data_IF_535518880051
#
_entry.id   IF_535518880051
#
_cell.length_a   1.000
_cell.length_b   1.000
_cell.length_c   1.000
_cell.angle_alpha   90.00
_cell.angle_beta   90.00
_cell.angle_gamma   90.00
#
_symmetry.space_group_name_H-M   'P 1'
#
loop_
_entity.id
_entity.type
_entity.pdbx_description
1 polymer ?
#
# COMPACT_ATOMS: atom_id res chain seq x y z
N UNK A 1 26.29 -3.71 -20.94
CA UNK A 1 25.85 -4.29 -20.67
C UNK A 1 24.87 -4.31 -21.02
N UNK A 2 25.09 -4.54 -21.56
CA UNK A 2 23.96 -5.12 -21.89
C UNK A 2 23.27 -4.71 -21.05
N UNK A 3 23.30 -4.26 -21.07
CA UNK A 3 22.26 -3.93 -20.57
C UNK A 3 21.52 -5.25 -20.72
N UNK A 4 21.87 -5.59 -21.25
CA UNK A 4 20.55 -6.02 -21.32
C UNK A 4 19.59 -6.57 -21.37
N UNK A 5 20.44 -7.00 -20.92
CA UNK A 5 20.34 -8.01 -20.81
C UNK A 5 20.09 -8.24 -19.77
N UNK A 6 19.39 -8.03 -19.37
CA UNK A 6 18.79 -7.79 -18.36
C UNK A 6 17.62 -6.98 -17.97
N UNK A 7 17.04 -7.09 -19.14
CA UNK A 7 16.21 -6.45 -19.01
C UNK A 7 14.89 -7.14 -18.17
N UNK A 8 14.88 -8.21 -17.33
CA UNK A 8 13.89 -8.84 -16.76
C UNK A 8 14.69 -8.80 -15.27
N UNK A 9 14.78 -7.98 -14.25
CA UNK A 9 15.85 -7.88 -13.47
C UNK A 9 14.80 -9.01 -12.54
N UNK A 10 13.74 -9.69 -12.99
CA UNK A 10 13.00 -10.84 -11.83
C UNK A 10 12.47 -10.09 -10.83
N UNK A 11 11.22 -10.89 -10.29
CA UNK A 11 10.83 -10.15 -9.38
C UNK A 11 10.64 -9.22 -8.68
N UNK A 12 9.53 -8.10 -8.36
CA UNK A 12 10.45 -6.74 -7.45
C UNK A 12 9.86 -7.57 -6.26
N UNK A 13 9.11 -8.13 -6.01
CA UNK A 13 8.95 -9.29 -4.51
C UNK A 13 9.46 -10.17 -4.62
N UNK A 14 10.38 -10.36 -3.48
CA UNK A 14 11.36 -11.49 -3.52
C UNK A 14 9.86 -12.63 -2.80
N UNK A 15 10.15 -13.68 -3.49
CA UNK A 15 9.38 -15.09 -3.22
C UNK A 15 9.24 -15.18 -2.04
N UNK A 16 10.20 -15.16 -1.03
CA UNK A 16 10.54 -15.73 -0.04
C UNK A 16 10.01 -14.64 1.13
N UNK A 17 9.19 -13.52 0.66
CA UNK A 17 8.62 -12.53 1.52
C UNK A 17 7.35 -12.09 0.61
N UNK A 18 6.84 -13.12 -0.07
CA UNK A 18 5.80 -13.05 -1.17
C UNK A 18 4.48 -12.95 0.19
N UNK A 19 4.66 -14.01 1.30
CA UNK A 19 3.67 -14.19 2.22
C UNK A 19 3.20 -12.96 3.32
N UNK A 20 4.22 -11.98 3.12
CA UNK A 20 4.02 -10.99 3.83
C UNK A 20 2.84 -9.59 3.58
N UNK A 21 3.04 -10.24 2.02
CA UNK A 21 1.67 -9.21 1.63
C UNK A 21 0.14 -9.95 0.60
N UNK A 22 0.18 -11.36 1.66
CA UNK A 22 -0.60 -12.43 1.51
C UNK A 22 -1.45 -12.39 2.79
N UNK A 23 -0.83 -11.85 3.60
CA UNK A 23 -1.58 -12.28 4.77
C UNK A 23 -1.84 -10.75 5.21
N UNK A 24 -3.18 -10.71 6.53
CA UNK A 24 -3.80 -9.61 7.24
C UNK A 24 -3.08 -9.17 8.12
N UNK A 25 -2.29 -8.53 7.52
CA UNK A 25 -1.24 -7.52 8.12
C UNK A 25 -1.70 -6.14 8.30
N UNK A 26 -0.98 -5.37 9.67
CA UNK A 26 -0.85 -4.08 9.02
C UNK A 26 0.50 -3.62 8.79
N UNK A 27 0.35 -2.69 7.77
CA UNK A 27 1.61 -1.99 7.19
C UNK A 27 2.12 -0.66 8.06
N UNK A 28 2.95 -0.37 7.67
CA UNK A 28 3.44 0.89 8.03
C UNK A 28 3.47 1.85 7.24
N UNK A 29 2.50 2.83 6.84
CA UNK A 29 3.10 3.69 5.65
C UNK A 29 3.39 4.84 5.54
N UNK A 30 4.50 5.40 4.91
CA UNK A 30 4.99 6.91 4.91
C UNK A 30 4.82 7.46 3.47
N UNK A 31 4.39 8.54 3.71
CA UNK A 31 3.99 9.72 2.85
C UNK A 31 4.71 11.03 3.10
N UNK A 32 4.29 11.88 2.44
CA UNK A 32 5.69 12.84 2.22
C UNK A 32 4.75 13.98 2.34
N UNK A 33 3.99 14.81 3.82
CA UNK A 33 3.79 16.52 3.47
C UNK A 33 3.92 17.41 2.49
N UNK A 34 3.68 17.97 2.37
CA UNK A 34 3.96 19.12 1.14
C UNK A 34 5.39 19.86 1.80
N UNK A 35 5.30 20.05 2.96
CA UNK A 35 6.61 20.71 3.07
C UNK A 35 8.12 20.15 3.33
N UNK A 36 7.68 18.92 2.60
CA UNK A 36 9.24 17.85 2.96
C UNK A 36 9.00 16.86 4.10
N UNK A 37 7.92 16.75 5.18
CA UNK A 37 8.41 16.83 6.21
C UNK A 37 7.75 14.69 6.09
N UNK A 38 8.08 13.73 6.86
CA UNK A 38 7.12 12.75 6.62
C UNK A 38 6.54 12.52 7.57
N UNK A 39 5.51 11.54 7.07
CA UNK A 39 4.21 10.69 7.68
C UNK A 39 3.97 9.59 8.06
N UNK A 40 3.74 8.83 8.90
CA UNK A 40 3.42 6.99 9.16
C UNK A 40 2.32 6.98 9.60
N UNK A 41 1.76 6.51 9.29
CA UNK A 41 0.67 5.46 10.02
C UNK A 41 0.80 3.95 10.10
N UNK A 42 -0.50 3.26 10.38
CA UNK A 42 -0.42 1.97 10.07
C UNK A 42 -1.52 2.41 9.16
N UNK A 43 -1.80 0.58 8.31
CA UNK A 43 -3.27 0.66 6.71
C UNK A 43 -3.17 -0.51 6.78
N UNK A 44 -4.24 -0.84 6.29
CA UNK A 44 -4.92 -2.02 6.11
C UNK A 44 -4.56 -2.57 4.16
N UNK A 45 -3.97 -3.04 3.61
CA UNK A 45 -3.72 -3.31 2.89
C UNK A 45 -4.19 -4.78 1.96
N UNK A 46 -4.02 -4.71 0.65
CA UNK A 46 -3.79 -6.16 -0.24
C UNK A 46 -3.45 -5.93 -1.25
N UNK A 47 -2.99 -7.13 -2.09
CA UNK A 47 -1.94 -7.20 -3.41
C UNK A 47 -2.31 -7.88 -3.74
N UNK A 48 -2.85 -7.60 -5.72
CA UNK A 48 -3.54 -8.23 -6.59
C UNK A 48 -2.03 -8.81 -7.32
N UNK A 49 -0.76 -9.13 -7.12
CA UNK A 49 0.19 -8.95 -8.13
C UNK A 49 0.78 -7.86 -8.76
N UNK A 50 0.28 -6.25 -8.64
CA UNK A 50 0.54 -5.92 -9.63
C UNK A 50 0.83 -4.59 -8.73
N UNK A 51 -0.74 -4.44 -7.68
CA UNK A 51 -0.70 -3.04 -7.38
C UNK A 51 -0.71 -3.38 -5.60
N UNK A 52 -0.13 -2.55 -4.95
CA UNK A 52 -0.76 -2.54 -3.54
C UNK A 52 -2.32 -1.75 -3.48
N UNK A 53 -3.44 -2.23 -2.86
CA UNK A 53 -4.01 -1.49 -2.70
C UNK A 53 -4.65 -1.18 -1.80
N UNK A 54 -5.69 0.33 -1.65
CA UNK A 54 -5.85 1.07 -0.26
C UNK A 54 -6.63 1.58 0.03
N UNK A 55 -7.71 1.58 1.02
CA UNK A 55 -8.84 2.62 1.17
C UNK A 55 -8.51 4.04 2.13
N UNK A 56 -8.80 4.77 1.38
CA UNK A 56 -8.84 6.11 2.27
C UNK A 56 -10.03 7.08 1.91
N UNK A 57 -9.47 8.60 2.62
CA UNK A 57 -10.63 9.09 2.19
C UNK A 57 -10.01 10.40 1.71
N UNK A 58 -10.71 11.59 0.75
CA UNK A 58 -10.29 12.99 0.45
C UNK A 58 -9.93 13.78 1.48
N UNK A 59 -10.30 13.66 2.70
CA UNK A 59 -10.23 14.88 3.91
C UNK A 59 -9.00 14.48 4.95
N UNK A 60 -8.84 13.35 4.21
CA UNK A 60 -7.35 12.53 5.28
C UNK A 60 -5.66 13.37 4.72
N UNK A 61 -5.14 13.69 5.51
CA UNK A 61 -3.69 14.52 5.26
C UNK A 61 -3.00 13.27 4.33
N UNK A 62 -2.81 12.41 4.29
CA UNK A 62 -2.68 11.35 2.93
C UNK A 62 -2.67 11.71 1.86
N UNK A 63 -3.86 11.40 1.99
CA UNK A 63 -4.39 12.10 0.39
C UNK A 63 -4.07 13.46 0.01
N UNK A 64 -3.76 14.24 0.56
CA UNK A 64 -2.68 15.83 -0.06
C UNK A 64 -1.67 15.18 0.29
N UNK A 65 -1.04 14.90 0.78
CA UNK A 65 0.39 14.05 0.78
C UNK A 65 0.52 13.43 -1.07
N UNK A 66 -0.16 13.09 -1.14
CA UNK A 66 -0.09 11.92 -2.77
C UNK A 66 -0.17 13.32 -3.56
N UNK A 67 -1.43 14.18 -3.22
CA UNK A 67 -1.49 14.93 -4.72
C UNK A 67 -0.15 16.08 -4.31
N UNK A 68 1.05 16.30 -3.73
CA UNK A 68 1.94 16.62 -4.10
C UNK A 68 3.16 15.57 -4.43
N UNK A 69 2.96 14.63 -3.59
CA UNK A 69 4.28 13.59 -3.65
C UNK A 69 3.92 12.05 -4.03
N UNK A 70 3.31 11.84 -5.13
CA UNK A 70 2.95 10.00 -5.32
C UNK A 70 3.88 8.88 -4.40
N UNK A 71 5.17 9.15 -4.66
CA UNK A 71 5.71 8.56 -3.66
C UNK A 71 5.44 7.59 -2.23
N UNK A 72 5.26 6.63 -2.08
CA UNK A 72 5.45 6.38 -0.66
C UNK A 72 5.48 4.81 -0.31
N UNK A 73 5.84 4.46 0.81
CA UNK A 73 6.42 3.21 1.04
C UNK A 73 5.66 2.14 2.52
N UNK A 74 5.85 1.26 2.00
CA UNK A 74 5.06 0.29 2.96
C UNK A 74 6.48 -0.62 4.10
N UNK A 75 6.32 -0.75 5.09
CA UNK A 75 6.97 -1.27 5.72
C UNK A 75 6.31 -2.53 6.76
N UNK A 76 6.43 -3.73 6.47
CA UNK A 76 5.07 -5.47 6.76
C UNK A 76 6.06 -5.78 7.93
N UNK A 77 5.75 -6.40 8.75
CA UNK A 77 6.69 -7.01 9.63
C UNK A 77 5.63 -8.27 9.88
N UNK A 78 6.56 -9.66 9.78
CA UNK A 78 6.07 -10.54 10.61
C UNK A 78 6.13 -10.37 11.75
N UNK A 79 4.49 -10.65 12.36
CA UNK A 79 4.60 -10.64 13.76
C UNK A 79 5.15 -11.88 14.24
N UNK A 80 5.38 -12.81 13.98
CA UNK A 80 6.08 -14.05 14.86
C UNK A 80 7.49 -14.42 14.33
N UNK A 81 8.10 -12.93 13.43
CA UNK A 81 9.28 -13.03 13.61
C UNK A 81 9.35 -11.59 13.22
N UNK A 82 9.71 -11.26 14.38
CA UNK A 82 9.79 -9.56 13.80
C UNK A 82 11.08 -9.03 13.43
N UNK A 83 12.11 -9.75 13.41
CA UNK A 83 13.49 -9.67 12.23
C UNK A 83 12.83 -9.98 11.22
N UNK A 84 12.17 -10.27 10.63
CA UNK A 84 11.81 -10.64 8.62
C UNK A 84 11.10 -9.71 8.79
N UNK A 85 10.89 -8.61 7.97
CA UNK A 85 10.45 -7.74 6.77
C UNK A 85 10.43 -6.80 5.66
N UNK A 86 9.42 -6.71 5.24
CA UNK A 86 8.85 -6.42 3.54
C UNK A 86 8.92 -5.13 3.57
N UNK A 87 9.85 -4.08 2.70
CA UNK A 87 9.38 -2.98 2.71
C UNK A 87 9.27 -2.69 1.22
N UNK A 88 8.43 -1.76 1.04
CA UNK A 88 7.82 -2.25 -0.63
C UNK A 88 7.87 -0.09 -1.22
N UNK A 89 8.50 0.21 -1.79
CA UNK A 89 8.41 1.40 -2.39
C UNK A 89 8.13 1.30 -3.76
N UNK A 90 7.12 2.27 -3.51
CA UNK A 90 6.25 2.74 -4.86
C UNK A 90 5.84 4.36 -4.69
N UNK A 91 4.76 4.27 -6.08
CA UNK A 91 4.41 5.35 -6.38
C UNK A 91 2.80 4.99 -6.29
N UNK A 92 2.14 5.84 -5.85
CA UNK A 92 0.24 6.18 -6.18
C UNK A 92 0.16 6.36 -7.45
N UNK A 93 -0.30 5.46 -8.10
CA UNK A 93 -0.44 5.05 -9.79
C UNK A 93 -1.70 5.80 -10.17
N UNK A 94 -3.12 5.30 -9.23
CA UNK A 94 -4.02 5.43 -9.38
C UNK A 94 -5.44 5.64 -8.02
N UNK A 95 -6.19 6.58 -8.03
CA UNK A 95 -7.25 7.15 -6.97
C UNK A 95 -8.38 7.03 -7.86
N UNK A 96 -8.81 6.22 -6.78
CA UNK A 96 -10.11 5.67 -7.89
C UNK A 96 -11.33 6.82 -7.23
N UNK A 97 -12.44 6.89 -7.32
CA UNK A 97 -13.48 7.30 -6.80
C UNK A 97 -13.98 6.21 -6.07
N UNK A 98 -14.58 6.05 -4.94
CA UNK A 98 -15.05 4.61 -4.35
C UNK A 98 -16.80 5.22 -3.37
N UNK A 99 -17.53 5.85 -4.04
CA UNK A 99 -18.46 6.41 -3.47
C UNK A 99 -19.10 5.42 -2.88
N UNK A 100 -19.06 4.29 -2.94
CA UNK A 100 -19.87 2.90 -2.40
C UNK A 100 -19.18 2.32 -1.25
N UNK A 101 -17.49 2.90 -0.74
CA UNK A 101 -16.62 2.01 -0.48
C UNK A 101 -16.78 0.73 -0.52
N UNK A 102 -16.33 0.22 -1.74
CA UNK A 102 -16.13 -0.96 -2.32
C UNK A 102 -14.64 -1.61 -1.94
N UNK A 103 -13.65 -0.88 -2.24
CA UNK A 103 -12.68 -1.16 -1.56
C UNK A 103 -12.54 -1.64 -0.32
N UNK A 104 -13.33 -0.39 1.14
CA UNK A 104 -12.98 -0.82 1.86
C UNK A 104 -13.96 -1.79 2.44
N UNK A 105 -14.96 -1.90 2.28
CA UNK A 105 -15.59 -3.03 2.18
C UNK A 105 -15.07 -4.62 2.05
N UNK A 106 -14.11 -4.19 0.83
CA UNK A 106 -12.97 -5.54 0.33
C UNK A 106 -11.99 -5.82 1.94
N UNK A 107 -11.23 -5.22 1.86
CA UNK A 107 -10.15 -4.76 3.04
C UNK A 107 -11.16 -5.32 4.49
N UNK A 108 -11.84 -4.46 5.13
CA UNK A 108 -12.81 -4.71 6.43
C UNK A 108 -12.95 -6.41 6.25
N UNK A 109 -13.90 -6.95 5.45
CA UNK A 109 -13.52 -8.12 5.15
C UNK A 109 -12.08 -9.34 5.44
N UNK A 110 -11.18 -8.99 4.51
CA UNK A 110 -9.73 -9.22 4.61
C UNK A 110 -9.25 -9.30 6.14
N UNK A 111 -9.49 -8.85 6.80
CA UNK A 111 -9.06 -8.57 8.37
C UNK A 111 -9.85 -9.13 9.03
N UNK A 112 -10.66 -9.56 8.27
CA UNK A 112 -11.85 -10.59 9.63
C UNK A 112 -13.04 -9.69 10.43
N UNK A 113 -13.07 -8.06 9.98
CA UNK A 113 -14.01 -7.41 10.34
C UNK A 113 -15.15 -7.10 9.59
N UNK A 114 -15.77 -8.03 8.65
CA UNK A 114 -16.68 -7.31 7.88
C UNK A 114 -18.29 -6.42 8.28
N UNK A 115 -17.81 -5.97 7.13
CA UNK A 115 -19.01 -4.60 7.70
C UNK A 115 -19.66 -3.50 6.41
N UNK A 116 -20.47 -3.34 6.21
CA UNK A 116 -21.27 -2.93 5.13
C UNK A 116 -20.36 -1.67 5.02
N UNK A 117 -20.75 -0.25 3.62
CA UNK A 117 -20.44 0.65 3.46
C UNK A 117 -20.42 1.31 4.28
N UNK A 118 -19.33 2.05 4.84
CA UNK A 118 -18.74 2.88 5.70
C UNK A 118 -19.70 4.05 5.91
N UNK A 119 -20.11 5.64 6.93
CA UNK A 119 -20.58 6.27 6.83
C UNK A 119 -20.26 7.75 6.19
N UNK A 120 -18.47 7.24 6.00
CA UNK A 120 -17.84 8.44 4.96
C UNK A 120 -17.71 7.68 3.29
N UNK A 121 -18.72 7.24 2.99
CA UNK A 121 -18.64 6.64 1.78
C UNK A 121 -18.29 7.51 0.34
N UNK A 122 -19.20 8.78 0.39
CA UNK A 122 -19.04 9.76 -0.28
C UNK A 122 -17.96 10.70 -0.70
N UNK A 123 -16.73 10.20 0.28
CA UNK A 123 -15.54 10.85 0.26
C UNK A 123 -14.25 9.87 0.34
N UNK A 124 -14.67 8.54 -0.31
CA UNK A 124 -13.68 7.58 0.17
C UNK A 124 -13.25 7.37 -1.72
N UNK A 125 -11.92 6.75 -1.41
CA UNK A 125 -11.44 6.23 -2.27
C UNK A 125 -10.31 5.22 -2.56
N UNK A 126 -10.23 4.34 -3.82
CA UNK A 126 -9.70 3.18 -3.90
C UNK A 126 -8.04 3.96 -4.05
N UNK A 127 -6.29 3.57 -4.01
CA UNK A 127 -5.86 3.55 -3.53
C UNK A 127 -4.67 2.63 -4.39
N UNK A 128 -4.29 2.76 -5.58
CA UNK A 128 -3.36 1.89 -6.26
C UNK A 128 -1.85 2.22 -6.33
N UNK A 129 -1.15 1.57 -5.49
CA UNK A 129 0.32 1.79 -5.49
C UNK A 129 1.13 0.81 -6.30
N UNK A 130 1.63 1.02 -7.49
CA UNK A 130 2.64 -0.01 -8.25
C UNK A 130 4.29 0.11 -7.37
N UNK A 131 4.41 -1.12 -6.83
CA UNK A 131 5.51 -1.22 -5.73
C UNK A 131 6.85 -1.25 -7.45
N UNK A 132 8.08 -0.23 -6.42
CA UNK A 132 8.93 -0.06 -7.76
C UNK A 132 10.54 -0.60 -7.29
N UNK A 133 10.65 -1.13 -6.06
CA UNK A 133 11.41 -1.48 -5.23
C UNK A 133 11.42 -2.00 -3.65
N UNK A 134 11.95 -2.88 -3.49
CA UNK A 134 11.99 -3.65 -2.32
C UNK A 134 13.37 -3.73 -1.44
N UNK A 135 13.06 -3.76 0.05
CA UNK A 135 14.01 -3.88 0.63
C UNK A 135 14.33 -4.87 2.03
N UNK A 136 14.81 -5.85 2.04
CA UNK A 136 14.21 -7.15 3.06
C UNK A 136 15.54 -6.75 4.26
N UNK A 137 15.79 -7.60 5.26
CA UNK A 137 16.60 -7.97 6.12
C UNK A 137 17.29 -9.31 5.87
#
# INVERSE_FOLDING_TARGET
MSPGVADDPGPIIPESLADLLERPLYAHMATVRPDGTPQVNPTWYRFDGEYVWLTATTYRQKYRNWQHQPATALSITDPDDPGRYLEVRGVVERILPDPEGVEFVRLAERYGEPQGPPADKAYRIAVAIRPRHTTTQ
#
